data_IF_466501100622
#
_entry.id   IF_466501100622
#
_cell.length_a   1.000
_cell.length_b   1.000
_cell.length_c   1.000
_cell.angle_alpha   90.00
_cell.angle_beta   90.00
_cell.angle_gamma   90.00
#
_symmetry.space_group_name_H-M   'P 1'
#
loop_
_entity.id
_entity.type
_entity.pdbx_description
1 polymer ?
#
# COMPACT_ATOMS: atom_id res chain seq x y z
N UNK A 1 19.52 1.33 1.47
CA UNK A 1 18.31 1.90 1.48
C UNK A 1 18.04 0.96 -0.17
N UNK A 2 18.78 0.96 -1.03
CA UNK A 2 18.16 0.17 -2.01
C UNK A 2 17.48 -1.45 -1.71
N UNK A 3 18.32 -1.84 -0.56
CA UNK A 3 18.04 -3.28 -0.51
C UNK A 3 16.23 -4.16 -0.43
N UNK A 4 15.56 -3.00 0.19
CA UNK A 4 14.62 -3.25 1.10
C UNK A 4 13.24 -2.79 -0.12
N UNK A 5 13.22 -1.95 -1.32
CA UNK A 5 13.00 -1.68 -2.16
C UNK A 5 12.81 -3.04 -3.30
N UNK A 6 13.97 -3.25 -3.34
CA UNK A 6 14.10 -4.61 -4.28
C UNK A 6 13.75 -6.06 -3.60
N UNK A 7 13.21 -6.05 -2.31
CA UNK A 7 12.80 -7.29 -1.74
C UNK A 7 11.20 -7.17 -2.24
N UNK A 8 10.96 -5.74 -1.47
CA UNK A 8 9.35 -5.92 -1.65
C UNK A 8 9.10 -5.80 -2.90
N UNK A 9 9.36 -5.04 -4.15
CA UNK A 9 9.34 -5.16 -5.57
C UNK A 9 9.30 -6.72 -6.20
N UNK A 10 10.06 -7.67 -5.20
CA UNK A 10 10.08 -9.00 -5.98
C UNK A 10 8.61 -9.53 -5.48
N UNK A 11 8.67 -9.53 -3.89
CA UNK A 11 7.25 -9.77 -3.71
C UNK A 11 5.96 -9.45 -4.16
N UNK A 12 6.12 -8.00 -5.02
CA UNK A 12 5.16 -7.28 -5.49
C UNK A 12 4.73 -8.57 -6.39
N UNK A 13 5.77 -8.73 -7.39
CA UNK A 13 5.62 -9.47 -8.21
C UNK A 13 5.34 -10.42 -8.64
N UNK A 14 5.79 -11.56 -7.48
CA UNK A 14 5.30 -12.80 -7.16
C UNK A 14 3.86 -13.02 -6.59
N UNK A 15 3.34 -11.71 -5.88
CA UNK A 15 2.03 -11.81 -5.35
C UNK A 15 1.13 -11.64 -6.53
N UNK A 16 1.35 -10.52 -7.75
CA UNK A 16 0.98 -10.16 -8.92
C UNK A 16 0.55 -11.15 -9.53
N UNK A 17 1.43 -11.85 -9.82
CA UNK A 17 1.71 -13.50 -11.03
C UNK A 17 0.86 -14.74 -10.38
N UNK A 18 1.11 -14.68 -9.05
CA UNK A 18 -0.19 -15.61 -8.50
C UNK A 18 -1.41 -15.21 -7.81
N UNK A 19 -1.76 -13.76 -7.84
CA UNK A 19 -3.19 -13.66 -8.12
C UNK A 19 -3.84 -13.72 -9.30
N UNK A 20 -3.01 -13.14 -10.44
CA UNK A 20 -3.77 -13.73 -11.89
C UNK A 20 -3.59 -15.28 -12.13
N UNK A 21 -3.14 -15.83 -11.76
CA UNK A 21 -2.97 -17.32 -11.63
C UNK A 21 -4.29 -17.77 -10.70
N UNK A 22 -4.58 -17.66 -9.86
CA UNK A 22 -6.13 -17.82 -9.16
C UNK A 22 -6.69 -16.97 -9.92
N UNK A 23 -7.14 -15.74 -10.30
CA UNK A 23 -8.05 -15.10 -10.73
C UNK A 23 -8.58 -16.27 -12.18
N UNK A 24 -7.47 -16.74 -12.33
CA UNK A 24 -7.84 -17.38 -13.54
C UNK A 24 -8.26 -18.70 -13.47
N UNK A 25 -7.46 -19.57 -12.37
CA UNK A 25 -8.37 -20.77 -12.49
C UNK A 25 -10.02 -20.36 -12.09
N UNK A 26 -10.05 -19.42 -11.21
CA UNK A 26 -11.26 -18.99 -10.12
C UNK A 26 -12.38 -18.92 -11.61
N UNK A 27 -12.00 -18.14 -12.67
CA UNK A 27 -13.34 -17.48 -13.38
C UNK A 27 -13.42 -18.37 -14.57
N UNK A 28 -12.12 -19.48 -14.95
CA UNK A 28 -12.35 -20.28 -16.86
C UNK A 28 -12.13 -21.77 -15.87
N UNK A 29 -11.20 -22.28 -15.12
CA UNK A 29 -11.19 -23.31 -14.90
C UNK A 29 -11.82 -24.48 -14.10
N UNK A 30 -12.55 -23.48 -12.92
CA UNK A 30 -13.60 -24.31 -12.00
C UNK A 30 -14.48 -24.08 -12.08
N UNK A 31 -15.22 -22.82 -12.87
CA UNK A 31 -16.68 -23.14 -13.72
C UNK A 31 -16.90 -24.28 -14.57
N UNK A 32 -15.67 -24.85 -15.08
CA UNK A 32 -15.80 -25.81 -16.27
C UNK A 32 -15.78 -27.22 -16.09
N UNK A 33 -15.23 -27.56 -14.79
CA UNK A 33 -15.36 -28.88 -13.88
C UNK A 33 -16.19 -29.07 -13.28
N UNK A 34 -16.07 -30.96 -13.11
CA UNK A 34 -17.54 -31.37 -11.81
C UNK A 34 -17.07 -32.25 -11.66
N UNK A 35 -17.34 -32.01 -10.52
CA UNK A 35 -17.39 -33.16 -9.38
C UNK A 35 -15.89 -33.38 -8.82
N UNK A 36 -15.13 -34.36 -8.73
CA UNK A 36 -13.58 -34.67 -7.92
C UNK A 36 -12.75 -33.24 -8.61
N UNK A 37 -12.59 -33.87 -9.76
CA UNK A 37 -11.57 -32.84 -10.07
C UNK A 37 -11.94 -31.22 -9.48
N UNK A 38 -13.03 -31.07 -9.88
CA UNK A 38 -13.92 -29.45 -9.32
C UNK A 38 -13.13 -28.72 -7.73
N UNK A 39 -13.47 -30.16 -7.07
CA UNK A 39 -12.90 -30.11 -5.64
C UNK A 39 -11.48 -29.87 -4.87
N UNK A 40 -11.06 -31.24 -6.40
CA UNK A 40 -9.45 -30.55 -6.05
C UNK A 40 -8.63 -29.58 -6.85
N UNK A 41 -9.44 -28.73 -7.66
CA UNK A 41 -8.85 -27.40 -7.92
C UNK A 41 -9.35 -26.43 -7.19
N UNK A 42 -10.98 -26.44 -6.08
CA UNK A 42 -11.08 -25.44 -5.32
C UNK A 42 -9.82 -25.76 -3.92
N UNK A 43 -9.19 -26.91 -3.83
CA UNK A 43 -8.77 -26.86 -2.36
C UNK A 43 -6.85 -26.46 -2.94
N UNK A 44 -6.73 -27.18 -4.16
CA UNK A 44 -5.62 -26.15 -5.03
C UNK A 44 -5.45 -24.72 -4.78
N UNK A 45 -6.41 -23.95 -4.81
CA UNK A 45 -6.71 -22.79 -5.62
C UNK A 45 -6.88 -22.35 -3.56
N UNK A 46 -7.12 -22.78 -2.83
CA UNK A 46 -7.25 -22.79 -1.43
C UNK A 46 -5.57 -22.46 -0.94
N UNK A 47 -4.70 -23.27 -1.16
CA UNK A 47 -3.48 -23.69 -1.21
C UNK A 47 -2.74 -22.11 -1.39
N UNK A 48 -2.93 -22.06 -2.75
CA UNK A 48 -2.47 -20.63 -3.52
C UNK A 48 -2.77 -19.32 -2.81
N UNK A 49 -4.06 -19.24 -2.10
CA UNK A 49 -4.51 -18.10 -2.02
C UNK A 49 -3.99 -18.28 -0.50
N UNK A 50 -3.81 -19.25 0.12
CA UNK A 50 -2.85 -19.17 2.02
C UNK A 50 -0.96 -18.31 1.63
N UNK A 51 -0.71 -18.99 0.55
CA UNK A 51 0.29 -18.63 -0.22
C UNK A 51 0.52 -17.14 -0.50
N UNK A 52 -0.11 -16.68 -0.89
CA UNK A 52 -0.41 -15.49 -1.53
C UNK A 52 -0.97 -14.63 0.02
N UNK A 53 -1.64 -15.18 0.71
CA UNK A 53 -1.57 -14.51 2.42
C UNK A 53 -0.36 -14.13 2.96
N UNK A 54 0.74 -15.16 2.65
CA UNK A 54 2.00 -15.61 3.43
C UNK A 54 3.19 -14.54 2.71
N UNK A 55 2.77 -14.61 1.27
CA UNK A 55 3.39 -13.21 0.47
C UNK A 55 2.94 -12.05 1.25
N UNK A 56 1.53 -11.54 1.56
CA UNK A 56 1.65 -10.33 1.71
C UNK A 56 1.87 -9.88 3.27
N UNK A 57 1.71 -11.04 4.19
CA UNK A 57 2.59 -10.96 5.35
C UNK A 57 3.64 -10.92 5.08
N UNK A 58 4.69 -10.88 4.38
CA UNK A 58 6.23 -10.91 3.93
C UNK A 58 6.56 -9.79 3.91
N UNK A 59 5.77 -9.31 2.97
CA UNK A 59 5.58 -7.58 2.35
C UNK A 59 5.25 -6.87 3.63
N UNK A 60 4.47 -6.67 4.30
CA UNK A 60 3.98 -6.52 5.96
C UNK A 60 4.94 -5.56 6.71
N UNK A 61 5.80 -6.86 7.06
CA UNK A 61 7.37 -7.01 7.81
C UNK A 61 8.46 -6.10 7.14
N UNK A 62 8.50 -6.35 6.05
CA UNK A 62 9.40 -5.07 5.17
C UNK A 62 9.01 -4.31 4.95
N UNK A 63 7.63 -3.62 4.94
CA UNK A 63 7.39 -2.23 5.21
C UNK A 63 7.54 -1.51 6.61
N UNK A 64 7.58 -2.63 7.66
CA UNK A 64 7.17 -2.09 9.02
C UNK A 64 9.15 -1.99 9.23
N UNK A 65 9.60 -2.28 8.65
CA UNK A 65 10.92 -2.08 8.69
C UNK A 65 11.70 -0.59 8.02
N UNK A 66 10.96 -0.09 7.29
CA UNK A 66 11.40 1.12 6.48
C UNK A 66 11.20 2.27 7.14
N UNK A 67 11.86 3.44 7.10
CA UNK A 67 10.92 4.88 7.39
C UNK A 67 10.32 5.29 6.98
N UNK A 68 9.61 6.29 7.88
CA UNK A 68 8.13 6.26 7.87
C UNK A 68 8.17 7.30 6.78
N UNK A 69 8.67 8.22 5.89
CA UNK A 69 8.22 8.60 4.63
C UNK A 69 8.51 7.76 3.56
N UNK A 70 8.81 6.83 3.21
CA UNK A 70 8.31 5.73 2.10
C UNK A 70 7.59 4.41 2.50
N UNK A 71 7.46 4.46 4.25
CA UNK A 71 6.34 3.59 4.21
C UNK A 71 4.34 4.06 4.43
N UNK A 72 4.14 5.54 3.84
CA UNK A 72 2.77 6.20 3.55
C UNK A 72 2.52 5.34 2.24
N UNK A 73 3.56 5.12 1.47
CA UNK A 73 3.29 4.51 0.10
C UNK A 73 3.09 3.49 0.00
N UNK A 74 3.97 2.41 0.60
CA UNK A 74 3.65 1.32 0.37
C UNK A 74 2.85 0.74 1.27
N UNK A 75 2.22 1.11 2.49
CA UNK A 75 1.05 0.60 3.31
C UNK A 75 -0.18 1.03 1.95
N UNK A 76 -0.30 2.07 1.21
CA UNK A 76 -1.63 2.21 0.58
C UNK A 76 -1.32 0.84 -0.59
N UNK A 77 -0.32 0.61 -1.14
CA UNK A 77 -0.51 -0.56 -2.23
C UNK A 77 -0.68 -2.00 -1.46
N UNK A 78 -0.16 -2.02 0.41
CA UNK A 78 -0.35 -2.96 0.71
C UNK A 78 -2.22 -3.14 1.48
N UNK A 79 -2.36 -2.02 1.74
CA UNK A 79 -4.29 -1.94 1.68
C UNK A 79 -4.98 -2.85 0.43
N UNK A 80 -4.63 -2.26 -1.04
CA UNK A 80 -5.30 -2.64 -1.99
C UNK A 80 -5.06 -4.41 -2.23
N UNK A 81 -3.65 -4.90 -1.87
CA UNK A 81 -3.41 -6.15 -2.15
C UNK A 81 -4.52 -6.65 -1.12
N UNK A 82 -4.31 -6.47 0.06
CA UNK A 82 -4.96 -7.11 1.07
C UNK A 82 -6.88 -6.91 0.79
N UNK A 83 -7.41 -5.99 0.09
CA UNK A 83 -8.72 -5.94 -0.32
C UNK A 83 -8.60 -7.19 -1.87
N UNK A 84 -7.61 -7.09 -2.77
CA UNK A 84 -7.97 -7.35 -3.49
C UNK A 84 -8.03 -9.64 -3.28
N UNK A 85 -6.81 -9.68 -2.41
CA UNK A 85 -7.34 -10.91 -1.78
C UNK A 85 -8.36 -11.65 -1.14
N UNK A 86 -8.50 -10.83 -0.27
CA UNK A 86 -10.11 -10.81 0.26
C UNK A 86 -11.36 -10.83 -0.64
N UNK A 87 -11.27 -10.47 -1.71
CA UNK A 87 -12.00 -10.51 -3.09
C UNK A 87 -12.43 -12.10 -2.77
N UNK A 88 -10.67 -12.29 -3.61
CA UNK A 88 -10.38 -13.84 -4.16
C UNK A 88 -11.11 -14.68 -3.24
N UNK A 89 -11.05 -14.35 -2.06
CA UNK A 89 -11.22 -15.56 -0.71
C UNK A 89 -13.02 -15.67 -0.91
N UNK A 90 -13.72 -14.74 -0.91
CA UNK A 90 -14.81 -14.82 -1.21
C UNK A 90 -15.49 -15.20 -2.81
N UNK A 91 -14.60 -14.93 -3.56
CA UNK A 91 -15.51 -15.80 -4.86
C UNK A 91 -14.83 -17.03 -4.79
N UNK A 92 -14.15 -17.67 -4.49
CA UNK A 92 -13.86 -18.92 -3.85
C UNK A 92 -14.54 -19.95 -3.02
N UNK A 93 -15.17 -18.52 -1.95
CA UNK A 93 -16.16 -19.40 -1.24
C UNK A 93 -17.32 -19.48 -1.83
N UNK A 94 -17.82 -18.22 -2.75
CA UNK A 94 -19.13 -18.55 -3.33
C UNK A 94 -18.95 -20.08 -4.02
N UNK A 95 -18.01 -19.98 -4.72
CA UNK A 95 -17.95 -21.13 -6.23
C UNK A 95 -17.60 -22.59 -5.04
N UNK A 96 -17.27 -22.65 -4.28
CA UNK A 96 -17.36 -23.36 -3.31
C UNK A 96 -18.71 -24.17 -2.70
N UNK A 97 -19.31 -23.29 -1.87
CA UNK A 97 -20.62 -23.03 -1.30
C UNK A 97 -21.60 -23.68 -2.56
N UNK A 98 -21.90 -23.32 -4.23
CA UNK A 98 -22.44 -23.76 -5.02
C UNK A 98 -22.60 -25.07 -5.32
N UNK A 99 -21.56 -26.11 -5.24
CA UNK A 99 -21.51 -27.07 -5.19
C UNK A 99 -22.33 -28.38 -4.49
N UNK A 100 -22.50 -27.50 -3.09
CA UNK A 100 -22.98 -28.49 -2.25
C UNK A 100 -24.41 -28.68 -2.52
N UNK A 101 -25.16 -27.27 -2.43
CA UNK A 101 -27.11 -27.37 -2.69
C UNK A 101 -27.26 -28.13 -4.20
N UNK A 102 -26.14 -28.78 -5.74
CA UNK A 102 -26.84 -29.20 -6.58
C UNK A 102 -27.06 -30.75 -5.87
N UNK A 103 -26.10 -30.93 -5.62
CA UNK A 103 -25.79 -32.66 -5.62
C UNK A 103 -26.71 -33.11 -4.64
N UNK A 104 -27.26 -32.82 -3.56
CA UNK A 104 -28.67 -32.97 -2.59
C UNK A 104 -29.69 -33.34 -3.11
N UNK A 105 -29.79 -32.08 -4.22
CA UNK A 105 -31.15 -31.94 -4.90
C UNK A 105 -31.27 -32.66 -6.19
N UNK A 106 -29.92 -33.66 -6.56
CA UNK A 106 -30.43 -34.63 -7.79
C UNK A 106 -30.97 -36.28 -7.36
N UNK A 107 -30.71 -36.08 -6.02
CA UNK A 107 -31.13 -37.41 -4.95
C UNK A 107 -31.89 -37.92 -4.78
N UNK A 108 -33.16 -36.64 -4.31
CA UNK A 108 -34.73 -37.36 -3.98
C UNK A 108 -35.70 -37.23 -4.85
N UNK A 109 -35.35 -37.51 -6.37
CA UNK A 109 -36.20 -37.42 -7.90
C UNK A 109 -36.37 -38.69 -8.53
N UNK A 110 -36.76 -39.72 -7.44
CA UNK A 110 -37.00 -40.75 -8.29
C UNK A 110 -38.23 -42.17 -7.61
N UNK A 111 -39.05 -41.30 -6.79
CA UNK A 111 -39.87 -42.28 -6.57
C UNK A 111 -41.05 -41.55 -5.72
N UNK A 112 -42.24 -41.64 -6.11
CA UNK A 112 -43.74 -41.65 -5.97
C UNK A 112 -44.42 -40.55 -6.41
N UNK A 113 -44.86 -40.38 -7.85
CA UNK A 113 -46.29 -40.10 -8.27
C UNK A 113 -47.89 -39.89 -7.54
N UNK A 114 -48.28 -38.64 -7.43
CA UNK A 114 -49.85 -38.61 -6.99
C UNK A 114 -50.31 -38.13 -5.88
N UNK A 115 -49.49 -38.31 -4.81
CA UNK A 115 -49.77 -37.54 -3.70
C UNK A 115 -48.78 -35.92 -3.20
N UNK A 116 -48.39 -36.09 -4.56
CA UNK A 116 -47.13 -35.10 -4.99
C UNK A 116 -47.84 -33.67 -4.58
N UNK A 117 -49.13 -33.39 -5.15
CA UNK A 117 -49.68 -32.07 -6.04
C UNK A 117 -50.07 -31.27 -4.64
N UNK A 118 -50.44 -32.19 -3.73
CA UNK A 118 -50.81 -30.99 -2.15
C UNK A 118 -49.11 -30.90 -1.43
N UNK A 119 -48.61 -32.00 -1.14
CA UNK A 119 -47.16 -31.57 -0.52
C UNK A 119 -46.49 -30.43 -1.17
N UNK A 120 -46.13 -30.21 -2.74
CA UNK A 120 -45.35 -29.46 -3.63
C UNK A 120 -45.66 -28.53 -3.27
N UNK A 121 -46.89 -28.20 -3.17
CA UNK A 121 -47.72 -26.91 -2.72
C UNK A 121 -47.05 -26.19 -1.37
N UNK A 122 -47.25 -27.01 -0.38
CA UNK A 122 -47.20 -26.65 0.80
C UNK A 122 -45.43 -26.34 1.06
N UNK A 123 -44.47 -27.49 0.61
CA UNK A 123 -43.16 -27.48 -0.02
C UNK A 123 -42.68 -26.18 -0.68
N UNK A 124 -43.53 -25.32 -1.72
CA UNK A 124 -43.09 -24.31 -2.50
C UNK A 124 -43.33 -23.36 -1.47
N UNK A 125 -44.35 -22.89 -0.81
CA UNK A 125 -44.72 -21.99 0.45
C UNK A 125 -43.63 -22.06 1.40
N UNK A 126 -43.29 -23.12 2.18
CA UNK A 126 -41.92 -23.47 2.88
C UNK A 126 -40.62 -23.25 2.48
N UNK A 127 -40.22 -23.50 1.37
CA UNK A 127 -39.53 -23.07 0.39
C UNK A 127 -39.20 -21.44 -0.53
N UNK A 128 -40.18 -21.16 -0.69
CA UNK A 128 -40.87 -19.52 -0.72
C UNK A 128 -39.94 -18.93 0.47
N UNK A 129 -40.81 -19.27 2.06
CA UNK A 129 -40.34 -18.78 3.08
C UNK A 129 -38.97 -18.89 3.39
N UNK A 130 -38.53 -19.45 2.97
CA UNK A 130 -37.35 -20.05 3.79
C UNK A 130 -35.99 -19.53 2.71
N UNK A 131 -36.43 -19.26 0.95
CA UNK A 131 -35.66 -18.51 0.60
C UNK A 131 -35.83 -16.93 0.90
N UNK A 132 -36.82 -16.35 1.53
CA UNK A 132 -37.44 -15.15 1.97
C UNK A 132 -36.44 -14.78 2.95
N UNK A 133 -36.47 -15.64 3.91
CA UNK A 133 -35.37 -15.57 5.24
C UNK A 133 -34.20 -15.61 5.04
N UNK A 134 -33.91 -16.50 4.07
CA UNK A 134 -32.11 -16.74 3.56
C UNK A 134 -32.08 -14.92 2.82
N UNK A 135 -33.03 -14.39 1.95
CA UNK A 135 -32.34 -13.36 1.13
C UNK A 135 -32.54 -12.35 2.64
N UNK A 136 -33.46 -12.44 3.59
CA UNK A 136 -33.55 -11.09 4.87
C UNK A 136 -32.58 -11.13 5.54
N UNK A 137 -31.54 -12.43 6.16
CA UNK A 137 -30.40 -12.79 6.43
C UNK A 137 -29.24 -12.09 5.81
N UNK A 138 -29.15 -12.37 4.19
CA UNK A 138 -27.97 -11.51 2.71
C UNK A 138 -28.26 -10.48 3.20
N UNK A 139 -29.47 -9.67 2.46
CA UNK A 139 -29.98 -7.91 3.11
C UNK A 139 -28.73 -7.85 4.51
N UNK A 140 -29.35 -8.24 5.80
CA UNK A 140 -29.11 -7.69 6.73
C UNK A 140 -27.26 -7.50 6.96
N UNK A 141 -26.58 -8.46 6.37
CA UNK A 141 -25.35 -8.98 6.41
C UNK A 141 -25.15 -7.93 5.65
N UNK A 142 -25.14 -7.80 4.39
CA UNK A 142 -25.38 -6.46 3.84
C UNK A 142 -24.73 -5.63 4.09
N UNK A 143 -26.09 -5.14 4.92
CA UNK A 143 -26.13 -3.64 5.36
C UNK A 143 -25.17 -3.55 6.52
N UNK A 144 -24.88 -4.78 7.26
CA UNK A 144 -23.66 -4.50 8.32
C UNK A 144 -22.50 -4.64 7.48
N UNK A 145 -22.19 -4.85 6.72
CA UNK A 145 -20.88 -4.95 6.03
C UNK A 145 -20.81 -3.58 5.43
N UNK A 146 -21.90 -3.48 4.71
CA UNK A 146 -21.58 -1.71 4.31
C UNK A 146 -21.30 -0.44 4.75
N UNK A 147 -22.16 -1.20 6.60
CA UNK A 147 -22.08 -0.06 7.23
C UNK A 147 -20.47 -0.04 7.74
N UNK A 148 -19.85 -1.12 8.14
CA UNK A 148 -18.53 -1.65 8.14
C UNK A 148 -17.83 -0.97 7.19
N UNK A 149 -17.71 -0.62 6.22
CA UNK A 149 -17.14 -0.16 4.98
C UNK A 149 -17.25 1.31 5.16
N UNK A 150 -18.54 1.81 5.37
CA UNK A 150 -18.55 3.49 5.46
C UNK A 150 -17.59 3.65 6.72
N UNK A 151 -17.75 2.93 7.89
CA UNK A 151 -17.03 3.06 9.11
C UNK A 151 -15.05 3.11 8.58
N UNK A 152 -14.60 2.10 7.87
CA UNK A 152 -13.17 2.06 7.02
C UNK A 152 -13.03 3.30 6.78
N UNK A 153 -13.89 3.41 5.36
CA UNK A 153 -13.98 4.82 4.53
C UNK A 153 -13.53 6.53 5.52
N UNK A 154 -14.34 5.94 6.45
CA UNK A 154 -14.65 7.49 7.47
C UNK A 154 -12.80 7.51 8.14
N UNK A 155 -12.62 6.79 8.32
CA UNK A 155 -11.37 6.45 8.91
C UNK A 155 -10.19 6.27 8.11
N UNK A 156 -9.94 6.37 6.81
CA UNK A 156 -9.45 6.24 5.98
C UNK A 156 -9.30 7.98 5.34
N UNK A 157 -10.76 8.78 5.29
CA UNK A 157 -11.00 10.06 4.79
C UNK A 157 -9.96 10.96 6.69
N UNK A 158 -10.32 10.56 7.21
CA UNK A 158 -9.52 10.96 8.57
C UNK A 158 -7.91 10.92 8.54
N UNK A 159 -7.41 10.02 8.25
CA UNK A 159 -6.19 9.46 7.56
C UNK A 159 -5.42 10.72 6.62
N UNK A 160 -6.52 10.60 5.46
CA UNK A 160 -5.95 11.01 4.25
C UNK A 160 -5.84 12.81 4.94
N UNK A 161 -6.67 13.26 5.73
CA UNK A 161 -6.89 15.07 6.05
C UNK A 161 -5.75 14.94 7.34
N UNK A 162 -5.27 14.21 8.29
CA UNK A 162 -3.94 14.01 8.91
C UNK A 162 -3.10 13.93 8.05
N UNK A 163 -2.49 12.90 7.18
CA UNK A 163 -1.76 13.54 6.40
C UNK A 163 -1.32 14.78 5.79
N UNK A 164 -2.65 15.46 4.81
CA UNK A 164 -2.47 16.69 4.50
C UNK A 164 -2.03 17.74 5.13
N UNK A 165 -2.36 18.03 6.35
CA UNK A 165 -2.01 18.98 7.15
C UNK A 165 -0.40 18.58 7.58
N UNK A 166 0.36 17.37 7.69
CA UNK A 166 1.61 17.11 7.81
C UNK A 166 2.31 17.09 6.48
N UNK A 167 1.40 17.32 5.07
CA UNK A 167 2.77 17.79 4.13
C UNK A 167 2.70 19.17 3.86
N UNK A 168 1.37 19.97 4.24
CA UNK A 168 1.51 21.15 4.54
C UNK A 168 2.04 21.84 5.35
N UNK A 169 2.36 21.55 6.92
CA UNK A 169 3.53 21.66 8.05
C UNK A 169 5.11 21.20 7.16
N UNK A 170 5.54 20.47 6.33
CA UNK A 170 6.62 19.93 6.33
C UNK A 170 7.44 20.94 5.25
N UNK A 171 6.44 21.46 4.09
CA UNK A 171 6.15 22.43 3.12
C UNK A 171 6.65 23.59 3.82
N UNK A 172 6.00 23.72 4.50
CA UNK A 172 5.83 25.54 5.79
C UNK A 172 7.14 25.74 6.40
N UNK A 173 7.75 24.39 7.08
CA UNK A 173 8.86 24.54 7.55
C UNK A 173 10.10 24.15 6.42
N UNK A 174 9.89 23.50 5.17
CA UNK A 174 10.91 23.71 3.98
C UNK A 174 11.32 25.16 3.71
N UNK A 175 10.18 25.98 3.45
CA UNK A 175 10.41 26.87 3.36
C UNK A 175 10.95 27.63 4.29
N UNK A 176 10.60 27.77 5.02
CA UNK A 176 11.50 28.56 6.73
C UNK A 176 12.86 28.20 6.64
N UNK A 177 12.96 26.91 6.39
CA UNK A 177 14.32 26.44 6.43
C UNK A 177 15.09 26.94 5.43
N UNK A 178 15.02 27.35 3.74
CA UNK A 178 15.19 27.62 2.54
C UNK A 178 15.17 29.47 3.02
N UNK A 179 14.82 29.69 3.04
CA UNK A 179 14.48 31.58 3.82
C UNK A 179 15.68 31.69 4.58
N UNK A 180 15.82 31.26 5.69
CA UNK A 180 17.17 30.84 7.22
C UNK A 180 18.56 30.46 6.11
N UNK A 181 18.66 29.32 5.24
CA UNK A 181 19.83 29.33 4.55
C UNK A 181 20.22 30.94 3.42
N UNK A 182 19.35 31.38 2.57
CA UNK A 182 19.12 32.27 2.00
C UNK A 182 20.07 33.65 2.81
N UNK A 183 19.11 33.66 4.00
CA UNK A 183 19.84 34.72 4.99
C UNK A 183 21.23 34.03 5.38
N UNK A 184 21.77 32.93 5.78
CA UNK A 184 23.24 32.70 6.12
C UNK A 184 24.30 32.80 5.18
N UNK A 185 23.92 32.53 3.61
CA UNK A 185 24.27 32.60 2.40
C UNK A 185 24.83 34.15 2.47
N UNK A 186 23.98 34.91 2.85
CA UNK A 186 24.00 36.67 2.70
C UNK A 186 25.13 37.24 3.71
N UNK A 187 25.35 36.52 4.69
CA UNK A 187 25.73 37.07 5.94
C UNK A 187 27.54 36.39 5.75
N UNK A 188 27.14 34.86 5.54
CA UNK A 188 28.58 34.59 4.88
C UNK A 188 29.66 35.04 3.82
N UNK A 189 28.35 35.52 2.75
CA UNK A 189 29.26 36.66 1.75
C UNK A 189 29.58 38.00 2.25
N UNK A 190 29.05 38.25 3.07
CA UNK A 190 29.42 39.56 3.75
C UNK A 190 30.67 39.69 4.47
N UNK A 191 30.77 37.97 5.67
CA UNK A 191 31.74 38.12 5.91
C UNK A 191 33.33 37.50 5.00
N UNK A 192 33.10 36.93 4.33
CA UNK A 192 34.07 36.18 3.15
C UNK A 192 34.54 37.57 2.68
N UNK A 193 33.95 38.97 1.90
CA UNK A 193 34.57 40.05 1.67
C UNK A 193 35.12 40.81 2.40
N UNK A 194 34.81 41.54 3.72
CA UNK A 194 35.87 41.49 4.87
C UNK A 194 36.60 40.75 4.94
N UNK A 195 36.91 39.94 5.19
CA UNK A 195 38.13 38.66 4.96
C UNK A 195 38.70 38.64 3.87
N UNK A 196 38.52 39.01 3.21
CA UNK A 196 39.50 39.59 1.86
C UNK A 196 40.21 40.82 1.77
N UNK A 197 39.32 42.09 1.83
CA UNK A 197 39.80 43.65 2.24
C UNK A 197 40.74 43.48 3.26
N UNK A 198 40.53 42.91 4.17
CA UNK A 198 41.33 42.75 5.18
C UNK A 198 42.77 42.21 5.27
N UNK A 199 42.70 41.21 4.42
CA UNK A 199 43.91 40.16 3.91
C UNK A 199 44.86 40.86 3.08
N UNK A 200 43.97 41.70 1.87
CA UNK A 200 44.82 42.59 1.30
C UNK A 200 45.35 43.56 2.11
N UNK A 201 44.79 44.52 2.66
CA UNK A 201 45.12 45.47 3.67
C UNK A 201 46.46 45.73 4.02
N UNK A 202 46.39 44.32 5.29
CA UNK A 202 47.79 43.36 6.10
C UNK A 202 48.63 43.22 4.74
N UNK A 203 48.69 42.82 3.50
CA UNK A 203 49.32 42.79 2.93
C UNK A 203 49.92 43.97 2.06
N UNK A 204 49.08 44.92 2.06
CA UNK A 204 49.90 46.63 1.48
C UNK A 204 50.68 47.10 2.94
N UNK A 205 50.49 46.61 3.93
CA UNK A 205 50.66 47.32 5.12
C UNK A 205 52.65 46.56 5.23
N UNK A 206 52.33 45.47 5.04
CA UNK A 206 54.11 44.73 4.37
C UNK A 206 54.48 44.75 3.66
N UNK A 207 54.20 45.36 2.72
CA UNK A 207 54.92 45.42 1.00
C UNK A 207 55.53 46.71 1.51
N UNK A 208 54.98 47.99 1.85
CA UNK A 208 55.25 49.38 1.97
C UNK A 208 56.59 49.63 3.32
N UNK A 209 56.17 48.65 4.00
CA UNK A 209 57.21 48.46 4.88
C UNK A 209 58.79 47.79 4.62
N UNK A 210 58.51 46.87 3.74
CA UNK A 210 60.01 46.28 3.39
C UNK A 210 60.31 47.42 2.45
N UNK A 211 59.39 47.94 1.60
CA UNK A 211 60.01 48.83 0.87
C UNK A 211 61.36 50.23 1.39
N UNK A 212 60.00 50.85 2.49
CA UNK A 212 60.79 51.65 3.23
C UNK A 212 61.82 51.16 3.62
N UNK A 213 61.88 50.25 4.89
CA UNK A 213 63.28 49.57 4.76
C UNK A 213 64.64 49.35 3.79
N UNK A 214 64.04 49.11 2.74
CA UNK A 214 64.61 48.95 1.49
C UNK A 214 65.35 50.06 1.06
N UNK A 215 64.75 51.02 0.67
CA UNK A 215 65.18 52.41 0.68
C UNK A 215 66.16 52.84 1.56
N UNK A 216 66.25 52.82 2.93
CA UNK A 216 66.94 53.20 4.21
C UNK A 216 67.90 52.37 4.15
N UNK A 217 68.11 51.12 3.70
CA UNK A 217 69.33 50.32 3.32
C UNK A 217 70.33 50.96 2.01
N UNK A 218 69.43 50.86 0.56
CA UNK A 218 69.46 51.54 -0.13
C UNK A 218 70.64 52.90 -0.29
N UNK A 219 69.95 54.15 0.86
CA UNK A 219 70.35 55.05 0.23
C UNK A 219 71.52 55.47 1.82
N UNK A 220 71.89 54.18 2.96
CA UNK A 220 72.93 53.89 3.91
C UNK A 220 73.85 52.94 3.11
N UNK A 221 73.88 52.39 2.00
CA UNK A 221 75.28 51.35 1.52
C UNK A 221 75.72 52.20 0.27
N UNK A 222 74.60 53.23 -0.59
CA UNK A 222 75.21 54.22 -1.80
C UNK A 222 75.64 55.75 -1.31
N UNK A 223 75.20 55.66 -0.33
CA UNK A 223 75.82 57.24 0.40
C UNK A 223 77.02 57.22 1.91
#
# INVERSE_FOLDING_TARGET
MADVSELFESYEQEYTTLSIAISKKLNAVIPGQVGEERKASIRATERELEEADEIVEQMEMEVFNLPQASRTRFQARLRGYKSELGNLKRDLKRISSSSGEREELLLGHTTLDLDSVSMDQRARLLSGTERLSDSSRRLQDSHRLALETESVGVGILNDLRGQREQIQHTRDTLFAADSSIDRAGRTLKTMTRRMMTNRLLTAAIVIVLVLIIGFIVYMKFFH
#
